data_IF_713465377572
#
_entry.id   IF_713465377572
#
_cell.length_a   1.000
_cell.length_b   1.000
_cell.length_c   1.000
_cell.angle_alpha   90.00
_cell.angle_beta   90.00
_cell.angle_gamma   90.00
#
_symmetry.space_group_name_H-M   'P 1'
#
loop_
_entity.id
_entity.type
_entity.pdbx_description
1 polymer ?
#
# COMPACT_ATOMS: atom_id res chain seq x y z
N UNK A 1 6.90 -11.92 -8.58
CA UNK A 1 7.05 -10.61 -8.29
C UNK A 1 6.18 -10.59 -6.42
N UNK A 2 6.90 -9.85 -5.86
CA UNK A 2 6.73 -10.12 -4.48
C UNK A 2 5.84 -8.33 -3.42
N UNK A 3 4.83 -8.52 -3.19
CA UNK A 3 4.31 -7.48 -2.70
C UNK A 3 4.75 -6.61 -1.13
N UNK A 4 4.80 -5.46 -0.80
CA UNK A 4 5.00 -5.55 0.49
C UNK A 4 4.26 -4.11 0.74
N UNK A 5 3.85 -4.38 2.37
CA UNK A 5 3.07 -2.92 2.64
C UNK A 5 3.34 -2.44 3.65
N UNK A 6 3.82 -1.34 3.45
CA UNK A 6 4.42 -0.44 4.44
C UNK A 6 3.81 0.51 5.18
N UNK A 7 3.55 0.98 6.54
CA UNK A 7 2.62 1.46 7.28
C UNK A 7 2.85 2.42 7.97
N UNK A 8 2.88 3.37 8.48
CA UNK A 8 3.39 4.09 9.78
C UNK A 8 2.37 3.41 10.77
N UNK A 9 3.52 2.61 11.80
CA UNK A 9 2.76 2.74 13.14
C UNK A 9 1.99 1.28 12.90
N UNK A 10 1.44 0.40 13.85
CA UNK A 10 0.66 -0.62 14.20
C UNK A 10 -0.74 -0.47 14.43
N UNK A 11 -1.12 -1.35 13.65
CA UNK A 11 -2.65 -1.70 13.25
C UNK A 11 -3.05 -1.60 15.44
N UNK A 12 -3.74 -1.00 16.05
CA UNK A 12 -4.16 -1.16 17.12
C UNK A 12 -5.54 -2.35 17.78
N UNK A 13 -6.52 -2.23 16.77
CA UNK A 13 -7.43 -2.72 17.14
C UNK A 13 -7.47 -4.13 16.60
N UNK A 14 -7.65 -5.27 17.81
CA UNK A 14 -7.51 -6.19 17.69
C UNK A 14 -8.55 -7.61 16.12
N UNK A 15 -9.00 -7.09 16.08
CA UNK A 15 -10.13 -7.50 15.03
C UNK A 15 -9.61 -7.20 13.68
N UNK A 16 -9.40 -5.75 13.25
CA UNK A 16 -8.80 -5.45 12.33
C UNK A 16 -7.38 -6.23 12.54
N UNK A 17 -6.91 -6.47 13.11
CA UNK A 17 -5.52 -7.45 12.96
C UNK A 17 -5.30 -8.63 12.33
N UNK A 18 -6.36 -9.19 13.12
CA UNK A 18 -7.44 -10.77 12.89
C UNK A 18 -7.77 -10.72 11.43
N UNK A 19 -8.47 -9.92 10.88
CA UNK A 19 -8.51 -10.06 9.49
C UNK A 19 -7.49 -9.51 8.39
N UNK A 20 -6.90 -8.69 8.70
CA UNK A 20 -5.65 -8.17 8.47
C UNK A 20 -4.59 -9.59 8.31
N UNK A 21 -4.77 -10.44 8.62
CA UNK A 21 -3.75 -11.07 9.36
C UNK A 21 -4.61 -12.64 8.11
N UNK A 22 -5.76 -12.78 8.14
CA UNK A 22 -6.46 -13.54 7.20
C UNK A 22 -6.17 -13.37 5.93
N UNK A 23 -6.58 -12.30 5.78
CA UNK A 23 -6.35 -11.81 4.48
C UNK A 23 -4.82 -12.03 3.66
N UNK A 24 -3.73 -11.20 4.59
CA UNK A 24 -2.05 -11.66 4.12
C UNK A 24 -2.02 -12.97 4.04
N UNK A 25 -2.21 -14.38 4.64
CA UNK A 25 -2.15 -15.78 4.88
C UNK A 25 -2.76 -16.52 3.41
N UNK A 26 -3.92 -15.62 3.06
CA UNK A 26 -4.83 -16.24 1.53
C UNK A 26 -3.79 -15.47 0.20
N UNK A 27 -3.20 -14.10 0.54
CA UNK A 27 -2.15 -13.64 -0.14
C UNK A 27 -1.34 -14.30 -0.58
N UNK A 28 -0.65 -14.97 0.73
CA UNK A 28 0.62 -15.72 0.65
C UNK A 28 0.62 -17.13 -0.34
N UNK A 29 -0.66 -17.55 -1.01
CA UNK A 29 -0.78 -18.14 -1.48
C UNK A 29 -0.55 -18.45 -2.84
N UNK A 30 -0.70 -16.73 -3.21
CA UNK A 30 -0.84 -16.58 -4.84
C UNK A 30 1.31 -15.88 -4.66
N UNK A 31 1.20 -15.03 -4.14
CA UNK A 31 2.43 -14.15 -4.16
C UNK A 31 3.24 -14.11 -2.71
N UNK A 32 4.53 -13.96 -2.83
CA UNK A 32 5.17 -13.05 -1.58
C UNK A 32 4.64 -11.96 -1.12
N UNK A 33 4.42 -12.01 0.46
CA UNK A 33 4.03 -11.10 0.64
C UNK A 33 4.64 -10.40 2.24
N UNK A 34 5.29 -9.32 2.12
CA UNK A 34 6.09 -8.67 3.94
C UNK A 34 4.64 -7.49 4.26
N UNK A 35 4.14 -7.73 5.72
CA UNK A 35 3.77 -6.50 6.35
C UNK A 35 4.77 -5.78 7.11
N UNK A 36 5.01 -4.38 6.60
CA UNK A 36 5.89 -3.42 7.52
C UNK A 36 5.79 -2.51 8.17
N UNK A 37 5.72 -2.33 9.14
CA UNK A 37 6.16 -0.76 10.15
C UNK A 37 6.78 -0.34 9.68
N UNK A 38 6.57 1.08 9.41
CA UNK A 38 7.62 2.48 9.28
C UNK A 38 7.64 2.97 10.86
N UNK A 39 8.65 3.50 11.21
CA UNK A 39 8.03 4.59 12.67
C UNK A 39 7.90 4.91 12.20
N UNK A 40 6.49 5.82 13.63
CA UNK A 40 5.65 6.85 13.48
C UNK A 40 6.38 8.45 13.78
N UNK A 41 6.40 9.24 12.72
CA UNK A 41 6.75 10.52 12.73
C UNK A 41 6.14 11.21 14.33
N UNK A 42 6.47 11.35 14.84
CA UNK A 42 6.04 11.83 15.88
C UNK A 42 6.63 14.15 15.69
N UNK A 43 6.26 14.46 15.28
CA UNK A 43 6.08 16.13 15.61
C UNK A 43 5.75 16.74 14.49
N UNK A 44 5.06 17.64 14.26
CA UNK A 44 4.45 19.22 13.44
C UNK A 44 4.61 18.60 12.22
N UNK A 45 3.57 18.57 11.61
CA UNK A 45 2.81 19.25 10.32
C UNK A 45 4.17 18.98 9.35
N UNK A 46 4.26 17.51 9.25
CA UNK A 46 5.18 16.85 7.54
C UNK A 46 4.48 17.72 6.71
N UNK A 47 3.39 17.64 6.06
CA UNK A 47 2.46 18.37 4.85
C UNK A 47 3.19 19.72 4.99
N UNK A 48 3.85 20.23 5.65
CA UNK A 48 4.82 21.90 5.60
C UNK A 48 6.30 21.87 5.02
N UNK A 49 6.76 20.85 5.25
CA UNK A 49 7.79 20.67 4.51
C UNK A 49 7.93 20.22 3.16
N UNK A 50 8.42 21.34 2.48
CA UNK A 50 8.53 20.84 0.84
C UNK A 50 9.76 19.98 0.55
N UNK A 51 10.25 19.98 1.16
CA UNK A 51 11.60 18.57 0.81
C UNK A 51 11.18 17.42 1.67
N UNK A 52 12.53 16.11 1.15
CA UNK A 52 12.31 14.92 1.97
C UNK A 52 12.62 15.17 2.93
N UNK A 53 12.53 14.44 4.34
CA UNK A 53 12.25 13.84 5.34
C UNK A 53 13.73 13.15 5.36
N UNK A 54 14.79 12.99 6.86
CA UNK A 54 16.10 12.09 6.59
C UNK A 54 15.19 10.72 6.55
N UNK A 55 14.23 10.22 7.58
CA UNK A 55 13.61 9.24 6.79
C UNK A 55 13.00 8.70 6.32
N UNK A 56 11.92 9.48 5.08
CA UNK A 56 11.45 9.58 4.09
C UNK A 56 12.62 9.30 3.31
N UNK A 57 13.93 9.65 2.77
CA UNK A 57 15.35 9.63 2.02
C UNK A 57 15.46 8.22 2.46
N UNK A 58 15.88 7.61 3.80
CA UNK A 58 16.10 6.08 4.27
C UNK A 58 15.02 5.07 3.66
N UNK A 59 13.88 5.31 3.36
CA UNK A 59 13.24 4.79 2.84
C UNK A 59 12.80 4.74 1.29
N UNK A 60 13.34 5.82 0.87
CA UNK A 60 13.46 5.58 -0.82
C UNK A 60 14.88 5.03 -1.12
N UNK A 61 16.14 4.73 -0.43
CA UNK A 61 16.85 3.97 -0.61
C UNK A 61 16.46 2.47 -0.29
N UNK A 62 16.04 2.14 0.97
CA UNK A 62 15.37 0.81 1.16
C UNK A 62 14.82 0.25 -0.07
N UNK A 63 13.53 1.17 -0.50
CA UNK A 63 12.70 0.74 -1.90
C UNK A 63 13.16 1.02 -3.36
N UNK A 64 14.78 0.98 -3.28
CA UNK A 64 15.46 1.15 -4.58
C UNK A 64 15.32 -0.18 -5.84
N UNK A 65 14.13 0.19 -6.75
CA UNK A 65 14.20 -0.89 -7.63
C UNK A 65 13.05 -1.53 -7.25
N UNK A 66 12.10 -1.10 -6.37
CA UNK A 66 10.50 -1.34 -5.87
C UNK A 66 9.93 -0.52 -6.87
N UNK A 67 9.04 -1.01 -7.15
CA UNK A 67 7.69 0.08 -8.18
C UNK A 67 6.60 0.88 -6.66
N UNK A 68 6.80 1.86 -6.41
CA UNK A 68 6.26 2.75 -5.17
C UNK A 68 5.02 3.20 -5.48
N UNK A 69 4.37 2.41 -4.67
CA UNK A 69 2.66 2.62 -4.80
C UNK A 69 2.16 3.15 -3.46
N UNK A 70 1.96 4.58 -3.60
CA UNK A 70 1.56 5.25 -2.63
C UNK A 70 -0.02 5.67 -2.45
N UNK A 71 -0.50 5.13 -1.56
CA UNK A 71 -1.88 5.60 -1.02
C UNK A 71 -2.25 6.78 -0.52
N UNK A 72 -3.06 7.72 -1.54
CA UNK A 72 -3.59 8.94 -1.30
C UNK A 72 -4.82 9.70 -1.50
N UNK A 73 -5.68 9.83 -1.30
CA UNK A 73 -7.06 10.15 -1.66
C UNK A 73 -6.98 11.25 -2.98
N UNK A 74 -6.17 11.94 -3.20
CA UNK A 74 -5.73 12.36 -4.46
C UNK A 74 -5.19 11.90 -5.94
N UNK A 75 -5.00 10.31 -5.27
CA UNK A 75 -4.13 9.37 -6.69
C UNK A 75 -5.49 8.98 -7.42
N UNK A 76 -5.04 8.16 -8.42
CA UNK A 76 -6.03 7.51 -9.17
C UNK A 76 -7.16 6.19 -8.61
N UNK A 77 -8.62 6.94 -8.64
CA UNK A 77 -9.02 5.37 -8.58
C UNK A 77 -8.79 4.30 -9.21
N UNK A 78 -9.59 3.34 -9.34
CA UNK A 78 -9.42 2.11 -9.73
C UNK A 78 -10.95 1.40 -9.25
N UNK A 79 -11.42 0.51 -10.19
CA UNK A 79 -12.60 -0.69 -10.05
C UNK A 79 -11.63 -1.75 -9.91
N UNK A 80 -12.14 -2.81 -9.12
CA UNK A 80 -11.61 -4.04 -8.85
C UNK A 80 -10.90 -4.77 -9.89
N UNK A 81 -11.95 -4.58 -11.06
CA UNK A 81 -11.12 -5.59 -12.39
C UNK A 81 -10.04 -4.34 -12.84
N UNK A 82 -10.37 -2.82 -12.90
CA UNK A 82 -8.79 -2.33 -12.93
C UNK A 82 -7.57 -2.29 -12.26
N UNK A 83 -7.72 -2.71 -10.83
CA UNK A 83 -7.01 -3.18 -9.94
C UNK A 83 -6.35 -4.58 -10.20
N UNK A 84 -7.22 -5.05 -10.46
CA UNK A 84 -6.50 -6.86 -10.82
C UNK A 84 -5.74 -6.78 -12.44
N UNK A 85 -6.46 -5.95 -12.99
CA UNK A 85 -5.60 -6.09 -14.59
C UNK A 85 -4.04 -5.23 -14.07
N UNK A 86 -4.17 -4.16 -13.55
CA UNK A 86 -3.03 -4.03 -13.23
C UNK A 86 -1.50 -4.10 -12.61
N UNK A 87 -2.09 -5.11 -11.49
CA UNK A 87 -1.03 -6.40 -10.98
C UNK A 87 -0.82 -7.30 -11.38
N UNK A 88 -1.64 -7.38 -12.55
CA UNK A 88 -1.41 -8.72 -13.88
C UNK A 88 -0.16 -8.25 -14.90
N UNK A 89 -0.57 -7.16 -15.21
CA UNK A 89 0.49 -5.89 -15.84
C UNK A 89 1.57 -5.76 -15.61
N UNK A 90 1.73 -5.80 -14.26
CA UNK A 90 2.92 -5.33 -13.13
C UNK A 90 3.85 -6.53 -12.99
N UNK A 91 3.25 -7.59 -12.96
CA UNK A 91 3.60 -8.91 -12.87
C UNK A 91 4.51 -9.11 -14.04
N UNK A 92 3.91 -8.92 -15.58
CA UNK A 92 4.29 -9.26 -16.81
C UNK A 92 5.42 -8.58 -17.05
N UNK A 93 5.43 -7.34 -16.80
CA UNK A 93 6.30 -6.46 -16.64
C UNK A 93 7.63 -6.81 -16.39
N UNK A 94 7.96 -7.56 -15.24
CA UNK A 94 9.02 -7.98 -14.64
C UNK A 94 9.35 -7.12 -13.32
N UNK A 95 7.94 -6.51 -12.89
CA UNK A 95 8.20 -5.51 -11.62
C UNK A 95 8.74 -7.04 -10.58
N UNK A 96 9.81 -6.61 -9.48
CA UNK A 96 10.28 -7.58 -8.88
C UNK A 96 9.80 -7.42 -7.73
N UNK A 97 9.26 -6.36 -7.59
CA UNK A 97 8.52 -5.78 -5.98
C UNK A 97 7.32 -4.24 -6.63
N UNK A 98 6.62 -4.85 -5.38
CA UNK A 98 5.57 -3.68 -5.49
C UNK A 98 5.55 -3.66 -4.10
N UNK A 99 6.18 -2.01 -3.74
CA UNK A 99 5.84 -1.64 -2.60
C UNK A 99 5.08 -0.44 -2.06
N UNK A 100 3.30 -1.07 -1.28
CA UNK A 100 2.57 0.19 -1.25
C UNK A 100 2.76 0.41 -0.02
N UNK A 101 2.58 2.23 -0.02
CA UNK A 101 3.14 2.97 1.35
C UNK A 101 1.88 3.14 1.78
N UNK A 102 1.97 3.49 3.49
CA UNK A 102 0.27 3.81 3.78
C UNK A 102 0.85 4.61 4.67
N UNK A 103 0.71 6.08 5.25
CA UNK A 103 1.15 7.26 5.44
C UNK A 103 0.19 7.48 6.72
N UNK A 104 0.92 7.98 8.24
CA UNK A 104 0.14 8.39 8.88
C UNK A 104 -0.58 9.55 8.76
N UNK A 105 -1.16 10.03 10.23
CA UNK A 105 -1.94 11.13 10.01
C UNK A 105 -2.42 12.39 9.21
N UNK A 106 -0.70 12.71 9.23
CA UNK A 106 0.41 13.78 8.45
C UNK A 106 0.54 13.05 7.09
N UNK A 107 0.28 12.15 6.61
CA UNK A 107 0.78 11.75 5.59
C UNK A 107 2.18 12.16 5.10
N UNK A 108 2.75 11.87 4.04
CA UNK A 108 3.89 11.88 3.10
C UNK A 108 4.27 13.19 2.59
N UNK A 109 5.93 13.75 2.70
CA UNK A 109 5.52 15.19 2.44
C UNK A 109 5.74 15.32 0.51
N UNK A 110 5.43 16.56 0.20
CA UNK A 110 4.75 16.67 -1.12
C UNK A 110 6.43 16.16 -2.46
N UNK A 111 7.56 16.20 -1.59
CA UNK A 111 8.84 15.56 -2.07
C UNK A 111 8.63 14.03 -2.50
N UNK A 112 8.18 13.81 -0.75
CA UNK A 112 8.04 11.73 -1.30
C UNK A 112 6.89 11.79 -2.30
N UNK A 113 6.03 12.31 -2.08
CA UNK A 113 4.80 11.78 -2.81
C UNK A 113 5.58 11.66 -4.40
N UNK A 114 6.52 12.95 -5.05
CA UNK A 114 6.77 13.63 -6.56
C UNK A 114 8.04 12.07 -6.60
N UNK A 115 8.03 11.27 -5.49
CA UNK A 115 8.96 10.19 -5.81
C UNK A 115 8.15 8.71 -5.92
N UNK A 116 6.67 8.75 -5.63
CA UNK A 116 6.46 7.84 -5.83
C UNK A 116 5.84 7.50 -7.59
N UNK A 117 5.95 6.06 -8.06
CA UNK A 117 5.44 5.95 -9.45
C UNK A 117 3.94 5.48 -9.37
N UNK A 118 3.38 5.20 -8.50
CA UNK A 118 1.82 4.96 -8.84
C UNK A 118 1.61 6.04 -7.38
N UNK A 119 0.36 6.76 -7.88
CA UNK A 119 -0.52 7.13 -6.63
C UNK A 119 -2.00 6.86 -6.36
N UNK A 120 -2.30 5.86 -5.55
CA UNK A 120 -3.52 5.11 -5.66
C UNK A 120 -4.44 5.63 -4.62
N UNK A 121 -5.82 5.78 -5.40
CA UNK A 121 -6.59 5.88 -4.27
C UNK A 121 -7.72 5.06 -3.88
N UNK A 122 -7.72 4.40 -2.61
CA UNK A 122 -8.75 3.39 -2.21
C UNK A 122 -10.16 4.17 -2.38
N UNK A 123 -10.33 5.19 -2.40
CA UNK A 123 -11.30 6.00 -2.27
C UNK A 123 -11.20 7.45 -2.25
N UNK A 124 -12.03 8.36 -2.16
CA UNK A 124 -12.09 9.82 -2.05
C UNK A 124 -12.09 10.61 -0.92
N UNK A 125 -13.10 9.50 0.24
CA UNK A 125 -12.96 9.62 1.54
C UNK A 125 -11.72 9.38 2.62
N UNK A 126 -11.71 10.37 3.01
CA UNK A 126 -10.00 10.13 4.19
C UNK A 126 -10.30 8.27 4.80
N UNK A 127 -9.45 7.96 4.85
CA UNK A 127 -9.56 6.33 5.73
C UNK A 127 -8.81 6.30 7.13
N UNK A 128 -9.07 6.41 8.10
CA UNK A 128 -7.74 5.44 8.65
C UNK A 128 -7.01 5.09 8.03
N UNK A 129 -5.42 4.93 8.79
CA UNK A 129 -4.66 3.86 8.24
C UNK A 129 -5.06 2.29 8.38
N UNK A 130 -5.08 2.08 9.48
CA UNK A 130 -5.50 0.87 10.04
C UNK A 130 -7.00 0.11 8.92
N UNK A 131 -7.73 1.23 8.54
CA UNK A 131 -8.70 1.09 7.47
C UNK A 131 -7.99 0.83 5.82
N UNK A 132 -7.19 1.59 5.46
CA UNK A 132 -7.06 1.85 4.38
C UNK A 132 -5.93 0.47 4.05
N UNK A 133 -5.46 0.32 5.35
CA UNK A 133 -4.48 -1.32 5.36
C UNK A 133 -5.70 -2.82 5.32
N UNK A 134 -6.39 -2.68 6.02
CA UNK A 134 -7.33 -3.62 5.47
C UNK A 134 -8.00 -3.99 4.26
N UNK A 135 -8.77 -2.43 3.97
CA UNK A 135 -9.05 -2.56 2.39
C UNK A 135 -8.02 -2.73 1.13
N UNK A 136 -6.75 -2.06 1.05
CA UNK A 136 -6.06 -2.39 0.46
C UNK A 136 -5.69 -3.85 0.30
N UNK A 137 -5.62 -4.66 1.66
CA UNK A 137 -5.00 -6.11 1.66
C UNK A 137 -6.21 -6.64 0.68
N UNK A 138 -7.49 -7.09 1.39
CA UNK A 138 -8.71 -7.25 0.47
C UNK A 138 -8.78 -6.86 -1.08
N UNK A 139 -8.57 -5.95 -1.82
CA UNK A 139 -8.47 -5.61 -2.65
C UNK A 139 -6.96 -6.23 -3.73
N UNK A 140 -6.30 -6.43 -2.92
CA UNK A 140 -5.03 -7.03 -3.19
C UNK A 140 -5.70 -8.48 -3.47
N UNK A 141 -6.10 -9.19 -2.21
CA UNK A 141 -6.78 -10.68 -2.29
C UNK A 141 -7.82 -10.88 -3.49
N UNK A 142 -8.39 -9.89 -3.59
CA UNK A 142 -9.69 -9.83 -4.59
C UNK A 142 -8.86 -9.82 -6.06
N UNK A 143 -8.14 -9.57 -6.22
CA UNK A 143 -7.05 -8.51 -7.54
C UNK A 143 -6.55 -10.13 -7.67
N UNK A 144 -6.28 -10.97 -7.20
CA UNK A 144 -5.36 -12.34 -7.65
C UNK A 144 -6.75 -13.15 -7.33
N UNK A 145 -8.26 -13.43 -7.12
CA UNK A 145 -8.78 -14.36 -7.37
C UNK A 145 -9.27 -14.00 -9.03
N UNK A 146 -9.63 -12.58 -8.95
CA UNK A 146 -10.10 -12.49 -10.03
C UNK A 146 -9.06 -12.63 -11.15
N UNK A 147 -7.55 -12.18 -11.45
CA UNK A 147 -7.08 -13.04 -12.82
C UNK A 147 -6.68 -14.64 -12.48
N UNK A 148 -6.88 -15.25 -11.59
CA UNK A 148 -7.01 -16.60 -11.49
C UNK A 148 -8.51 -17.21 -11.85
N UNK A 149 -9.18 -16.50 -11.68
CA UNK A 149 -11.16 -16.95 -11.97
C UNK A 149 -11.52 -18.15 -10.75
N UNK A 150 -10.79 -17.45 -9.59
CA UNK A 150 -11.56 -18.11 -8.38
C UNK A 150 -12.54 -17.29 -7.83
N UNK A 151 -13.64 -17.84 -7.73
CA UNK A 151 -14.80 -17.25 -6.81
C UNK A 151 -14.28 -16.59 -5.50
N UNK A 152 -15.16 -15.50 -5.82
CA UNK A 152 -14.86 -14.33 -4.37
C UNK A 152 -15.77 -14.10 -4.51
N UNK A 153 -16.83 -13.26 -3.52
CA UNK A 153 -17.75 -13.08 -3.18
C UNK A 153 -17.78 -11.04 -3.86
N UNK A 154 -18.99 -11.04 -4.74
CA UNK A 154 -18.99 -9.62 -4.74
C UNK A 154 -19.88 -8.94 -3.86
#
# INVERSE_FOLDING_TARGET
MRIRILSEGKTKDSRLQAIQQDLASRIEHFTRLSLEELPAVRGASHARKAGLTSAERALLEKLRGATKVLLDERGRERTSQEFAAWLGQEALRGSRELAFLIGGPDGFSAAFRAEADVLLALSRMTLTRDWARTLLLEQIYRGFTILRGFPYPR
#
